data_IF_047591995525
#
_entry.id   IF_047591995525
#
_cell.length_a   1.000
_cell.length_b   1.000
_cell.length_c   1.000
_cell.angle_alpha   90.00
_cell.angle_beta   90.00
_cell.angle_gamma   90.00
#
_symmetry.space_group_name_H-M   'P 1'
#
loop_
_entity.id
_entity.type
_entity.pdbx_description
1 polymer ?
#
# COMPACT_ATOMS: atom_id res chain seq x y z
N UNK A 1 -14.50 32.83 -5.15
CA UNK A 1 -14.71 33.30 -3.71
C UNK A 1 -14.88 31.94 -2.60
N UNK A 2 -16.07 31.75 -3.33
CA UNK A 2 -17.12 30.42 -2.48
C UNK A 2 -16.56 29.03 -2.51
N UNK A 3 -15.68 28.35 -3.35
CA UNK A 3 -15.45 26.95 -3.45
C UNK A 3 -14.16 27.20 -2.81
N UNK A 4 -13.09 28.39 -3.05
CA UNK A 4 -12.08 28.45 -2.47
C UNK A 4 -12.04 28.08 -1.10
N UNK A 5 -13.30 28.88 -0.13
CA UNK A 5 -13.34 29.05 1.14
C UNK A 5 -13.69 27.66 1.66
N UNK A 6 -14.45 26.93 0.73
CA UNK A 6 -15.22 25.42 1.28
C UNK A 6 -13.73 24.65 1.14
N UNK A 7 -13.05 24.31 -0.40
CA UNK A 7 -12.13 23.94 -0.23
C UNK A 7 -11.14 23.35 1.19
N UNK A 8 -10.87 25.26 1.07
CA UNK A 8 -10.01 24.90 2.76
C UNK A 8 -10.82 24.52 3.71
N UNK A 9 -11.91 24.81 3.88
CA UNK A 9 -12.75 24.25 5.30
C UNK A 9 -12.88 22.98 5.55
N UNK A 10 -12.60 22.28 4.26
CA UNK A 10 -13.05 20.96 4.26
C UNK A 10 -11.06 20.31 4.02
N UNK A 11 -10.57 20.61 3.73
CA UNK A 11 -9.24 20.76 4.06
C UNK A 11 -8.53 20.27 5.66
N UNK A 12 -8.76 21.54 5.99
CA UNK A 12 -8.60 21.55 7.58
C UNK A 12 -9.60 20.78 8.64
N UNK A 13 -10.82 20.68 8.27
CA UNK A 13 -11.37 19.84 8.55
C UNK A 13 -11.20 18.18 8.76
N UNK A 14 -10.70 17.63 7.37
CA UNK A 14 -9.85 16.53 6.89
C UNK A 14 -8.87 16.67 7.71
N UNK A 15 -8.07 17.78 7.93
CA UNK A 15 -6.53 17.67 8.29
C UNK A 15 -6.41 17.53 10.31
N UNK A 16 -7.58 17.74 10.56
CA UNK A 16 -8.00 17.89 11.97
C UNK A 16 -8.11 16.78 12.55
N UNK A 17 -9.20 16.02 11.85
CA UNK A 17 -10.24 14.69 11.96
C UNK A 17 -9.00 14.13 11.92
N UNK A 18 -8.22 13.46 10.78
CA UNK A 18 -7.20 12.59 10.65
C UNK A 18 -6.09 12.91 11.44
N UNK A 19 -5.60 13.93 12.07
CA UNK A 19 -4.84 14.12 13.35
C UNK A 19 -4.59 13.25 14.47
N UNK A 20 -6.25 13.53 14.76
CA UNK A 20 -6.92 12.88 15.98
C UNK A 20 -7.06 11.18 15.65
N UNK A 21 -7.32 11.07 14.30
CA UNK A 21 -7.22 9.07 14.04
C UNK A 21 -5.83 8.69 14.48
N UNK A 22 -4.81 9.67 14.02
CA UNK A 22 -3.69 9.23 14.19
C UNK A 22 -3.39 9.17 15.39
N UNK A 23 -3.30 10.44 16.22
CA UNK A 23 -3.14 9.93 17.67
C UNK A 23 -3.74 8.90 18.20
N UNK A 24 -5.36 8.68 17.81
CA UNK A 24 -5.66 7.94 18.80
C UNK A 24 -5.25 6.16 18.30
N UNK A 25 -5.22 5.63 16.91
CA UNK A 25 -4.08 4.82 16.64
C UNK A 25 -3.05 4.43 16.79
N UNK A 26 -2.65 5.45 17.22
CA UNK A 26 -0.70 5.40 18.19
C UNK A 26 -1.21 4.73 19.25
N UNK A 27 -2.29 6.00 19.81
CA UNK A 27 -2.41 5.20 21.76
C UNK A 27 -2.60 4.01 21.62
N UNK A 28 -3.99 3.19 20.69
CA UNK A 28 -3.96 1.86 20.90
C UNK A 28 -3.15 1.25 20.35
N UNK A 29 -1.71 1.54 19.56
CA UNK A 29 -1.23 0.50 19.95
C UNK A 29 0.15 0.66 20.97
N UNK A 30 0.39 1.70 21.89
CA UNK A 30 0.81 1.71 23.19
C UNK A 30 0.28 0.99 24.11
N UNK A 31 -1.09 1.24 24.74
CA UNK A 31 -2.21 0.98 25.27
C UNK A 31 -3.31 -0.27 24.27
N UNK A 32 -2.86 -1.60 24.75
CA UNK A 32 -4.36 -2.79 24.83
C UNK A 32 -5.61 -1.86 25.64
N UNK A 33 -6.53 -2.53 24.74
CA UNK A 33 -7.83 -2.65 25.11
C UNK A 33 -9.17 -1.33 25.45
N UNK A 34 -8.91 -0.02 24.54
CA UNK A 34 -9.60 0.67 24.62
C UNK A 34 -10.65 0.93 23.26
N UNK A 35 -11.91 -0.84 23.58
CA UNK A 35 -12.54 -0.85 22.39
C UNK A 35 -13.20 0.60 21.87
N UNK A 36 -13.78 1.48 23.23
CA UNK A 36 -14.59 3.14 22.39
C UNK A 36 -13.37 3.81 21.46
N UNK A 37 -12.96 3.71 21.70
CA UNK A 37 -11.21 4.30 21.03
C UNK A 37 -11.12 3.55 19.31
N UNK A 38 -11.13 2.40 19.43
CA UNK A 38 -10.92 2.29 18.21
C UNK A 38 -12.62 2.41 17.63
N UNK A 39 -13.41 2.07 18.38
CA UNK A 39 -14.61 2.79 17.34
C UNK A 39 -15.14 4.14 16.98
N UNK A 40 -14.56 5.15 17.86
CA UNK A 40 -14.50 6.29 17.47
C UNK A 40 -12.95 6.78 15.98
N UNK A 41 -12.17 6.26 16.09
CA UNK A 41 -11.09 6.11 14.83
C UNK A 41 -11.86 5.57 13.70
N UNK A 42 -12.63 4.74 13.68
CA UNK A 42 -13.56 4.42 12.30
C UNK A 42 -14.38 5.34 12.14
N UNK A 43 -15.39 5.83 13.10
CA UNK A 43 -15.88 7.30 12.56
C UNK A 43 -14.82 8.13 12.05
N UNK A 44 -13.88 8.60 12.42
CA UNK A 44 -13.18 9.54 12.12
C UNK A 44 -12.68 9.71 10.75
N UNK A 45 -12.03 8.14 10.58
CA UNK A 45 -11.94 7.81 8.87
C UNK A 45 -13.43 8.02 7.66
N UNK A 46 -14.22 7.65 8.44
CA UNK A 46 -15.45 7.73 7.68
C UNK A 46 -15.51 9.61 7.16
N UNK A 47 -15.41 9.99 8.09
CA UNK A 47 -15.80 11.75 8.16
C UNK A 47 -14.74 12.24 7.63
N UNK A 48 -13.31 11.72 7.47
CA UNK A 48 -12.29 12.24 6.66
C UNK A 48 -12.51 11.78 5.16
N UNK A 49 -13.10 11.01 4.84
CA UNK A 49 -13.55 10.04 3.37
C UNK A 49 -14.68 11.24 2.83
N UNK A 50 -15.70 11.55 3.78
CA UNK A 50 -16.74 12.68 3.47
C UNK A 50 -16.10 13.92 3.01
N UNK A 51 -14.97 13.96 4.00
CA UNK A 51 -14.58 15.52 3.53
C UNK A 51 -13.38 15.88 2.08
N UNK A 52 -12.81 14.42 1.86
CA UNK A 52 -11.85 14.64 0.79
C UNK A 52 -13.42 13.90 -0.30
N UNK A 53 -14.18 13.49 -0.14
CA UNK A 53 -14.95 13.27 -1.47
C UNK A 53 -15.51 14.76 -1.92
N UNK A 54 -15.95 15.85 -1.02
CA UNK A 54 -16.58 16.99 -0.90
C UNK A 54 -15.31 17.74 -1.44
N UNK A 55 -14.30 17.73 -1.28
CA UNK A 55 -12.62 18.40 -1.63
C UNK A 55 -12.87 18.22 -3.56
N UNK A 56 -12.65 16.43 -3.54
CA UNK A 56 -12.43 16.32 -5.19
C UNK A 56 -13.83 16.92 -5.82
N UNK A 57 -14.91 16.73 -5.83
CA UNK A 57 -16.31 17.55 -6.40
C UNK A 57 -16.55 18.60 -6.22
N UNK A 58 -16.13 19.56 -4.85
CA UNK A 58 -15.73 20.69 -4.93
C UNK A 58 -14.96 21.48 -6.50
N UNK A 59 -13.80 21.04 -6.46
CA UNK A 59 -12.66 21.09 -7.53
C UNK A 59 -13.05 20.68 -8.89
N UNK A 60 -13.92 19.53 -9.13
CA UNK A 60 -14.32 18.96 -10.34
C UNK A 60 -15.80 20.93 -10.73
N UNK A 61 -16.62 20.54 -10.41
CA UNK A 61 -17.05 21.59 -10.42
C UNK A 61 -16.78 22.88 -10.60
N UNK A 62 -15.76 23.42 -9.89
CA UNK A 62 -15.01 24.58 -10.18
C UNK A 62 -13.92 24.96 -10.90
N UNK A 63 -13.11 23.72 -11.87
CA UNK A 63 -12.70 23.63 -12.23
C UNK A 63 -12.74 23.07 -13.90
N UNK A 64 -13.77 22.74 -13.93
CA UNK A 64 -14.87 21.82 -15.12
C UNK A 64 -13.83 20.74 -15.61
N UNK A 65 -12.98 20.47 -14.98
CA UNK A 65 -12.24 18.81 -15.06
C UNK A 65 -12.24 18.17 -14.35
N UNK A 66 -11.56 16.38 -14.57
CA UNK A 66 -11.87 16.13 -13.03
C UNK A 66 -10.06 16.09 -12.43
N UNK A 67 -10.42 16.18 -11.26
CA UNK A 67 -8.80 16.93 -10.66
C UNK A 67 -8.14 16.25 -10.19
N UNK A 68 -7.09 15.54 -11.18
CA UNK A 68 -6.08 15.15 -11.56
C UNK A 68 -4.40 15.72 -12.02
N UNK A 69 -4.63 17.28 -12.12
CA UNK A 69 -3.81 18.16 -13.01
C UNK A 69 -2.90 17.93 -12.23
N UNK A 70 -2.50 18.03 -10.81
CA UNK A 70 -1.21 18.34 -10.03
C UNK A 70 -1.22 17.25 -8.69
N UNK A 71 -0.05 16.81 -8.33
CA UNK A 71 0.80 15.78 -7.32
C UNK A 71 -0.05 15.96 -6.49
N UNK A 72 -0.68 17.35 -5.75
CA UNK A 72 -1.53 17.18 -4.49
C UNK A 72 -2.50 16.80 -4.91
N UNK A 73 -3.51 17.33 -6.27
CA UNK A 73 -4.84 16.34 -6.46
C UNK A 73 -5.06 14.82 -6.40
N UNK A 74 -3.68 14.63 -7.20
CA UNK A 74 -3.45 13.15 -7.50
C UNK A 74 -3.55 12.07 -6.06
N UNK A 75 -2.46 12.86 -4.90
CA UNK A 75 -2.08 12.35 -3.95
C UNK A 75 -3.87 12.31 -3.05
N UNK A 76 -4.60 12.99 -3.46
CA UNK A 76 -5.87 12.86 -2.57
C UNK A 76 -6.41 12.11 -3.46
N UNK A 77 -6.68 12.14 -4.61
CA UNK A 77 -7.22 10.81 -4.95
C UNK A 77 -7.07 9.17 -4.96
N UNK A 78 -5.19 9.50 -4.88
CA UNK A 78 -4.37 7.85 -4.26
C UNK A 78 -5.25 7.52 -2.76
N UNK A 79 -5.29 8.69 -1.48
CA UNK A 79 -5.69 8.12 -0.59
C UNK A 79 -7.30 8.23 -0.45
N UNK A 80 -8.17 8.72 -1.35
CA UNK A 80 -9.65 8.15 -1.54
C UNK A 80 -9.91 6.70 -2.27
N UNK A 81 -8.99 6.33 -3.10
CA UNK A 81 -9.01 5.41 -3.60
C UNK A 81 -8.97 4.10 -2.70
N UNK A 82 -7.26 4.45 -1.90
CA UNK A 82 -7.03 3.45 -1.01
C UNK A 82 -7.81 3.43 0.20
N UNK A 83 -9.03 4.44 0.67
CA UNK A 83 -10.23 4.12 1.61
C UNK A 83 -10.74 3.43 0.88
N UNK A 84 -11.18 3.42 -0.12
CA UNK A 84 -12.37 2.45 -0.88
C UNK A 84 -12.12 1.04 -0.73
N UNK A 85 -10.55 0.71 -1.13
CA UNK A 85 -10.25 -0.65 -0.99
C UNK A 85 -10.04 -1.12 0.14
N UNK A 86 -9.63 -0.25 1.17
CA UNK A 86 -10.19 -0.56 2.64
C UNK A 86 -11.47 -1.08 3.15
N UNK A 87 -12.04 -0.51 2.50
CA UNK A 87 -13.45 -0.58 3.16
C UNK A 87 -13.88 -1.76 2.79
N UNK A 88 -13.81 -2.00 1.44
CA UNK A 88 -14.39 -3.55 0.45
C UNK A 88 -14.55 -4.77 1.44
N UNK A 89 -13.65 -4.94 2.02
CA UNK A 89 -13.39 -6.52 3.15
C UNK A 89 -14.52 -6.18 4.41
N UNK A 90 -14.80 -5.09 4.39
CA UNK A 90 -15.86 -4.97 5.56
C UNK A 90 -17.17 -4.92 5.25
N UNK A 91 -17.58 -4.57 3.76
CA UNK A 91 -18.76 -5.02 3.27
C UNK A 91 -19.32 -5.86 3.19
N UNK A 92 -18.10 -7.08 2.31
CA UNK A 92 -18.32 -8.53 2.27
C UNK A 92 -18.34 -9.55 3.22
N UNK A 93 -18.35 -9.03 4.48
CA UNK A 93 -18.43 -9.61 5.75
C UNK A 93 -17.32 -10.42 6.34
N UNK A 94 -16.08 -9.78 5.31
CA UNK A 94 -15.05 -10.79 5.65
C UNK A 94 -14.47 -10.61 7.31
N UNK A 95 -13.61 -11.53 7.36
CA UNK A 95 -13.10 -10.98 8.99
C UNK A 95 -11.78 -9.96 9.08
N UNK A 96 -12.51 -9.08 9.79
CA UNK A 96 -11.73 -7.97 9.96
C UNK A 96 -10.03 -7.75 10.04
N UNK A 97 -9.55 -8.75 9.43
CA UNK A 97 -8.03 -8.84 9.39
C UNK A 97 -7.34 -8.18 8.53
N UNK A 98 -7.59 -7.99 7.17
CA UNK A 98 -7.77 -7.73 5.93
C UNK A 98 -7.49 -5.94 6.38
N UNK A 99 -8.69 -5.32 6.63
CA UNK A 99 -8.71 -3.98 6.93
C UNK A 99 -8.16 -3.65 7.99
N UNK A 100 -7.26 -4.72 9.38
CA UNK A 100 -6.84 -4.26 10.03
C UNK A 100 -5.36 -3.95 9.74
N UNK A 101 -4.72 -4.93 8.70
CA UNK A 101 -3.44 -4.68 7.87
C UNK A 101 -3.62 -3.48 6.98
N UNK A 102 -4.81 -2.93 6.51
CA UNK A 102 -4.63 -1.88 5.69
C UNK A 102 -4.46 -0.89 6.11
N UNK A 103 -5.33 -0.35 7.55
CA UNK A 103 -5.69 0.69 8.34
C UNK A 103 -4.04 1.69 8.58
N UNK A 104 -3.21 1.40 8.69
CA UNK A 104 -1.99 2.08 8.91
C UNK A 104 -1.44 2.86 7.63
N UNK A 105 -1.72 2.08 6.51
CA UNK A 105 -1.14 2.85 5.23
C UNK A 105 -2.51 3.82 4.78
N UNK A 106 -3.94 3.64 5.28
CA UNK A 106 -4.86 4.47 4.90
C UNK A 106 -5.03 5.72 6.01
N UNK A 107 -4.49 5.65 6.86
CA UNK A 107 -4.03 6.53 7.55
C UNK A 107 -2.79 7.43 7.05
N UNK A 108 -1.96 6.68 6.89
CA UNK A 108 -0.71 7.74 6.49
C UNK A 108 -0.88 8.23 5.94
N UNK A 109 -1.41 7.64 4.11
CA UNK A 109 -1.77 8.20 3.35
C UNK A 109 -2.79 9.31 3.55
N UNK A 110 -3.44 9.35 4.46
CA UNK A 110 -4.27 10.56 4.06
C UNK A 110 -4.19 11.83 5.01
N UNK A 111 -3.44 11.37 6.13
CA UNK A 111 -2.62 12.20 6.97
C UNK A 111 -1.55 13.19 5.90
N UNK A 112 -0.74 12.29 5.31
CA UNK A 112 0.20 13.20 4.55
C UNK A 112 -0.36 13.90 2.97
N UNK A 113 -1.85 13.52 2.52
CA UNK A 113 -2.38 14.10 1.74
C UNK A 113 -3.34 15.18 2.21
N UNK A 114 -3.52 15.31 3.34
CA UNK A 114 -4.06 16.51 4.08
C UNK A 114 -2.78 17.48 5.00
N UNK A 115 -2.37 16.99 5.13
CA UNK A 115 -1.37 17.54 6.22
C UNK A 115 -0.73 19.40 5.82
N UNK A 116 -0.51 19.26 4.08
CA UNK A 116 -0.75 20.33 4.02
C UNK A 116 0.96 21.09 3.40
N UNK A 117 1.61 19.62 3.98
CA UNK A 117 3.10 19.60 3.35
C UNK A 117 3.42 19.96 2.15
N UNK A 118 2.61 19.50 1.08
CA UNK A 118 2.52 19.79 -0.51
C UNK A 118 1.42 21.12 -0.80
N UNK A 119 1.52 22.00 0.06
CA UNK A 119 0.72 23.09 -0.13
C UNK A 119 1.71 24.75 -1.21
N UNK A 120 2.80 24.70 -0.47
CA UNK A 120 3.67 25.53 -1.86
C UNK A 120 3.47 25.39 -3.69
N UNK A 121 3.00 23.63 -3.40
CA UNK A 121 2.34 23.87 -4.80
C UNK A 121 1.34 23.63 -5.18
N UNK A 122 0.17 24.46 -4.36
CA UNK A 122 -1.10 25.16 -4.76
C UNK A 122 -1.05 26.16 -6.07
N UNK A 123 -0.25 26.27 -6.67
CA UNK A 123 -0.16 27.16 -8.51
C UNK A 123 -0.59 26.59 -8.91
N UNK A 124 -1.94 26.10 -9.25
CA UNK A 124 -2.48 25.90 -10.73
C UNK A 124 -1.62 26.47 -11.64
N UNK A 125 -0.63 26.03 -12.07
CA UNK A 125 -0.06 26.00 -13.50
C UNK A 125 -0.44 26.00 -14.77
N UNK A 126 -1.21 26.91 -15.24
CA UNK A 126 -2.09 27.19 -16.36
C UNK A 126 -1.89 25.81 -16.94
N UNK A 127 -2.97 25.24 -17.89
CA UNK A 127 -3.56 23.69 -18.16
C UNK A 127 -2.26 23.67 -19.27
N UNK A 128 -1.37 22.70 -19.28
CA UNK A 128 -0.61 22.51 -20.46
C UNK A 128 -1.65 21.81 -21.64
N UNK A 129 -1.78 22.21 -22.98
CA UNK A 129 -2.84 21.83 -23.83
C UNK A 129 -2.90 20.15 -23.60
N UNK A 130 -2.07 18.92 -23.39
CA UNK A 130 -2.39 18.12 -23.50
C UNK A 130 -3.17 17.30 -21.98
N UNK A 131 -3.72 19.06 -21.33
CA UNK A 131 -4.69 18.02 -19.77
C UNK A 131 -6.43 17.99 -20.78
N UNK A 132 -6.37 18.69 -22.28
CA UNK A 132 -7.79 18.49 -22.40
C UNK A 132 -8.36 17.02 -23.68
N UNK A 133 -7.27 16.19 -23.63
CA UNK A 133 -7.36 14.85 -24.30
C UNK A 133 -8.38 14.19 -22.78
N UNK A 134 -9.19 13.46 -23.70
CA UNK A 134 -9.73 12.04 -22.87
C UNK A 134 -8.56 11.25 -22.62
N UNK A 135 -7.94 10.57 -23.19
CA UNK A 135 -6.84 9.91 -23.13
C UNK A 135 -6.11 10.32 -21.62
N UNK A 136 -5.35 11.42 -21.62
CA UNK A 136 -4.81 11.85 -20.02
C UNK A 136 -5.77 11.21 -18.88
N UNK A 137 -6.87 11.68 -19.39
CA UNK A 137 -7.32 11.14 -17.90
C UNK A 137 -7.83 9.75 -18.14
N UNK A 138 -8.34 9.20 -18.32
CA UNK A 138 -8.17 7.91 -18.45
C UNK A 138 -6.85 7.19 -18.43
N UNK A 139 -5.70 7.88 -18.58
CA UNK A 139 -4.48 7.40 -17.95
C UNK A 139 -4.12 7.33 -16.69
N UNK A 140 -4.33 8.68 -16.64
CA UNK A 140 -3.80 9.11 -15.15
C UNK A 140 -4.90 8.55 -14.21
N UNK A 141 -5.77 8.93 -14.01
CA UNK A 141 -6.93 7.62 -12.92
C UNK A 141 -6.74 6.14 -13.30
N UNK A 142 -6.53 5.33 -13.68
CA UNK A 142 -6.42 3.88 -14.34
C UNK A 142 -4.66 3.86 -13.59
N UNK A 143 -3.93 4.37 -13.96
CA UNK A 143 -2.78 4.29 -13.04
C UNK A 143 -2.39 4.63 -11.33
N UNK A 144 -2.82 5.65 -11.27
CA UNK A 144 -3.22 5.67 -9.68
C UNK A 144 -4.20 4.57 -9.13
N UNK A 145 -5.26 4.37 -9.62
CA UNK A 145 -6.07 3.31 -9.06
C UNK A 145 -5.13 2.00 -9.26
N UNK A 146 -4.59 1.65 -10.16
CA UNK A 146 -3.31 0.50 -10.46
C UNK A 146 -2.55 0.39 -8.78
N UNK A 147 -1.92 2.11 -8.88
CA UNK A 147 -1.14 2.26 -7.65
C UNK A 147 -1.96 1.89 -6.42
N UNK A 148 -3.03 2.52 -6.48
CA UNK A 148 -3.27 2.05 -4.39
C UNK A 148 -3.99 0.37 -4.31
N UNK A 149 -4.64 0.01 -5.30
CA UNK A 149 -4.56 -1.73 -5.33
C UNK A 149 -3.46 -2.59 -5.63
N UNK A 150 -2.19 -1.89 -6.15
CA UNK A 150 -0.75 -2.78 -6.06
C UNK A 150 -0.30 -2.71 -4.79
N UNK A 151 -0.65 -1.26 -4.01
CA UNK A 151 0.29 -1.08 -2.64
C UNK A 151 -0.74 -1.55 -1.53
N UNK A 152 -1.90 -1.75 -1.45
CA UNK A 152 -2.62 -2.41 -1.32
C UNK A 152 -2.38 -3.94 -0.89
N UNK A 153 -2.37 -4.85 -2.03
CA UNK A 153 -1.91 -6.14 -2.80
C UNK A 153 -0.44 -6.45 -1.37
N UNK A 154 0.27 -5.51 -2.10
CA UNK A 154 1.38 -5.90 -2.04
C UNK A 154 1.94 -5.59 -0.18
N UNK A 155 1.19 -4.77 0.29
CA UNK A 155 1.24 -4.14 1.80
C UNK A 155 0.99 -5.67 2.72
N UNK A 156 0.05 -6.48 1.72
CA UNK A 156 -1.03 -7.53 2.34
C UNK A 156 0.29 -8.71 2.35
N UNK A 157 1.26 -9.03 0.93
CA UNK A 157 2.41 -9.65 0.85
C UNK A 157 3.15 -9.48 2.18
N UNK A 158 3.44 -8.34 2.47
CA UNK A 158 4.26 -7.72 3.26
C UNK A 158 4.19 -8.42 4.90
N UNK A 159 2.65 -8.08 4.75
CA UNK A 159 2.21 -8.85 5.85
C UNK A 159 2.50 -10.40 6.51
N UNK A 160 2.26 -11.26 5.54
CA UNK A 160 2.65 -12.53 5.44
C UNK A 160 4.12 -12.60 5.74
N UNK A 161 4.95 -11.83 5.10
CA UNK A 161 6.35 -12.24 5.31
C UNK A 161 6.79 -12.29 6.94
N UNK A 162 6.20 -11.20 7.21
CA UNK A 162 6.60 -10.99 8.64
C UNK A 162 5.87 -12.22 9.84
N UNK A 163 4.63 -12.14 9.54
CA UNK A 163 3.90 -13.50 9.94
C UNK A 163 4.61 -14.85 9.84
N UNK A 164 5.22 -14.83 8.67
CA UNK A 164 6.16 -16.78 8.15
C UNK A 164 7.51 -16.49 8.40
N UNK A 165 8.37 -15.08 9.11
CA UNK A 165 9.59 -14.74 9.60
C UNK A 165 9.75 -14.77 11.16
N UNK A 166 8.64 -14.39 11.64
CA UNK A 166 8.32 -14.00 13.29
C UNK A 166 9.08 -15.96 13.94
N UNK A 167 8.03 -17.01 12.90
CA UNK A 167 8.04 -18.12 13.25
C UNK A 167 9.95 -18.95 13.06
N UNK A 168 10.59 -18.53 12.01
CA UNK A 168 11.59 -18.88 11.76
C UNK A 168 12.65 -18.33 13.11
N UNK A 169 12.64 -17.06 13.39
CA UNK A 169 13.13 -16.30 14.65
C UNK A 169 12.67 -17.56 16.18
N UNK A 170 11.49 -17.66 16.47
CA UNK A 170 11.06 -18.33 17.14
C UNK A 170 11.47 -20.17 17.41
N UNK A 171 11.26 -20.52 16.05
CA UNK A 171 12.71 -21.91 15.93
C UNK A 171 13.63 -21.95 16.35
N UNK A 172 14.25 -20.76 15.74
CA UNK A 172 15.59 -21.09 15.67
C UNK A 172 16.29 -20.59 17.42
N UNK A 173 15.15 -19.98 18.19
CA UNK A 173 15.82 -19.67 19.55
C UNK A 173 15.99 -20.86 20.11
N UNK A 174 14.47 -21.89 19.77
CA UNK A 174 14.43 -23.13 20.36
C UNK A 174 15.36 -24.08 20.25
N UNK A 175 15.80 -23.90 19.10
CA UNK A 175 16.98 -25.12 18.79
C UNK A 175 17.92 -24.36 20.04
N UNK A 176 18.20 -23.29 19.57
CA UNK A 176 19.82 -22.99 20.19
C UNK A 176 19.80 -22.93 21.70
N UNK A 177 18.44 -22.76 22.73
CA UNK A 177 17.82 -23.28 23.68
C UNK A 177 18.29 -25.14 24.11
N UNK A 178 18.04 -25.38 23.04
CA UNK A 178 17.82 -27.08 22.88
C UNK A 178 19.34 -27.50 22.99
N UNK A 179 19.80 -27.03 22.10
CA UNK A 179 21.19 -27.49 21.88
C UNK A 179 22.17 -26.67 23.04
N UNK A 180 22.02 -25.49 23.71
CA UNK A 180 22.87 -24.91 24.80
C UNK A 180 22.35 -25.99 26.47
N UNK A 181 21.15 -26.57 26.19
CA UNK A 181 21.02 -27.67 26.96
C UNK A 181 21.08 -29.14 27.13
N UNK A 182 21.38 -29.69 25.88
CA UNK A 182 22.04 -30.68 25.47
C UNK A 182 23.23 -31.18 25.95
N UNK A 183 24.32 -29.83 25.61
CA UNK A 183 25.89 -29.75 25.94
C UNK A 183 25.77 -29.72 27.86
N UNK A 184 24.82 -29.66 28.81
CA UNK A 184 24.98 -30.10 29.99
C UNK A 184 23.95 -31.17 30.56
N UNK A 185 23.79 -31.71 29.71
CA UNK A 185 22.93 -33.02 29.55
C UNK A 185 23.71 -34.60 29.54
N UNK A 186 24.74 -33.77 28.78
CA UNK A 186 25.40 -35.69 28.31
C UNK A 186 26.28 -36.68 29.70
N UNK A 187 25.74 -35.93 30.92
CA UNK A 187 26.48 -37.18 31.60
C UNK A 187 25.34 -37.49 32.65
N UNK A 188 23.96 -36.84 32.44
CA UNK A 188 22.93 -37.39 33.17
C UNK A 188 22.19 -38.52 32.17
N UNK A 189 22.69 -38.80 30.66
CA UNK A 189 21.49 -39.38 30.17
C UNK A 189 21.72 -40.51 29.87
N UNK A 190 22.99 -41.40 30.51
CA UNK A 190 23.65 -42.72 30.68
C UNK A 190 22.60 -43.32 31.91
N UNK A 191 22.04 -43.18 32.71
CA UNK A 191 21.20 -43.29 33.64
C UNK A 191 19.56 -43.17 33.34
N UNK A 192 19.52 -42.76 32.56
CA UNK A 192 17.98 -42.59 31.95
C UNK A 192 17.46 -43.09 30.87
N UNK A 193 18.32 -43.79 29.74
CA UNK A 193 18.11 -44.49 28.53
C UNK A 193 17.69 -45.96 28.84
N UNK A 194 17.91 -46.14 30.36
CA UNK A 194 17.01 -47.49 30.54
C UNK A 194 15.77 -47.46 31.00
N UNK A 195 14.99 -46.63 30.79
CA UNK A 195 13.44 -46.42 31.60
C UNK A 195 12.66 -45.86 30.51
N UNK A 196 13.28 -45.21 29.40
CA UNK A 196 11.99 -44.72 28.83
C UNK A 196 11.60 -45.36 27.08
N UNK A 197 12.38 -46.90 26.74
CA UNK A 197 11.91 -47.26 25.93
C UNK A 197 10.90 -47.64 25.76
N UNK A 198 9.62 -47.61 26.55
CA UNK A 198 8.25 -47.99 26.10
C UNK A 198 7.69 -46.50 25.66
N UNK A 199 8.07 -45.16 25.75
CA UNK A 199 7.10 -44.10 25.97
C UNK A 199 7.31 -43.03 24.65
N UNK A 200 8.21 -43.85 23.27
CA UNK A 200 8.35 -42.49 22.12
C UNK A 200 7.70 -43.26 21.03
N UNK A 201 6.18 -42.55 20.90
CA UNK A 201 5.54 -42.17 19.62
C UNK A 201 5.31 -40.37 19.63
N UNK A 202 6.56 -39.83 18.84
CA UNK A 202 6.55 -38.43 19.08
C UNK A 202 5.43 -37.69 18.14
N UNK A 203 4.45 -37.53 18.42
CA UNK A 203 3.39 -36.78 18.05
C UNK A 203 3.71 -35.52 17.36
N UNK A 204 3.59 -35.40 15.78
CA UNK A 204 4.53 -33.83 15.31
C UNK A 204 3.44 -32.89 15.62
N UNK A 205 4.31 -32.09 16.01
CA UNK A 205 4.13 -30.35 16.16
C UNK A 205 2.99 -29.88 15.11
N UNK A 206 1.75 -30.12 15.81
CA UNK A 206 0.46 -29.39 14.75
C UNK A 206 1.09 -27.82 14.26
N UNK A 207 1.12 -27.39 13.36
CA UNK A 207 1.02 -25.70 12.54
C UNK A 207 -0.51 -25.61 13.14
N UNK A 208 0.04 -24.43 14.05
CA UNK A 208 -1.50 -23.92 14.45
C UNK A 208 -2.54 -23.59 13.37
N UNK A 209 -3.59 -24.78 13.40
CA UNK A 209 -4.50 -24.21 12.17
C UNK A 209 -5.44 -22.94 11.89
N UNK A 210 -4.88 -22.51 12.85
CA UNK A 210 -5.66 -20.90 12.85
C UNK A 210 -4.30 -19.79 11.75
N UNK A 211 -3.56 -19.89 11.85
CA UNK A 211 -2.41 -19.57 11.42
C UNK A 211 -2.06 -19.98 10.04
N UNK A 212 -1.88 -21.08 9.89
CA UNK A 212 -1.74 -21.66 8.41
C UNK A 212 -3.37 -21.44 7.32
N UNK A 213 -4.04 -20.83 8.13
CA UNK A 213 -5.93 -20.78 7.33
C UNK A 213 -5.55 -18.84 6.68
N UNK A 214 -4.60 -18.11 8.10
CA UNK A 214 -4.75 -16.68 8.23
C UNK A 214 -3.68 -16.40 7.23
N UNK A 215 -2.56 -17.09 6.66
CA UNK A 215 -1.52 -16.94 5.91
C UNK A 215 -2.10 -17.50 3.98
N UNK A 216 -2.72 -18.60 4.50
CA UNK A 216 -3.03 -18.79 2.85
C UNK A 216 -4.96 -17.84 2.07
N UNK A 217 -5.28 -17.60 3.48
CA UNK A 217 -6.59 -16.06 3.34
C UNK A 217 -5.30 -14.61 2.89
N UNK A 218 -4.20 -14.52 3.54
CA UNK A 218 -3.76 -13.20 2.97
C UNK A 218 -3.17 -13.43 1.34
N UNK A 219 -2.65 -14.77 1.43
CA UNK A 219 -1.93 -14.93 0.38
C UNK A 219 -3.10 -15.17 -0.40
N UNK A 220 -4.06 -15.81 -1.32
CA UNK A 220 -5.01 -15.59 -2.18
C UNK A 220 -5.52 -13.82 -2.20
N UNK A 221 -5.80 -13.26 -0.79
CA UNK A 221 -6.41 -11.87 -0.90
C UNK A 221 -5.33 -11.12 -2.01
N UNK A 222 -3.81 -11.53 -1.40
CA UNK A 222 -2.85 -11.19 -2.12
C UNK A 222 -2.62 -10.81 -3.65
N UNK A 223 -3.11 -12.16 -3.56
CA UNK A 223 -2.47 -12.42 -5.56
C UNK A 223 -4.62 -11.59 -6.36
N UNK A 224 -5.06 -12.01 -5.77
CA UNK A 224 -6.35 -11.20 -6.27
C UNK A 224 -6.17 -9.60 -6.50
N UNK A 225 -5.93 -9.38 -5.74
CA UNK A 225 -5.79 -7.52 -5.51
C UNK A 225 -4.51 -7.05 -6.40
N UNK A 226 -3.42 -7.80 -6.44
CA UNK A 226 -1.62 -7.63 -7.33
C UNK A 226 -2.62 -7.72 -8.29
N UNK A 227 -3.43 -8.95 -8.99
CA UNK A 227 -3.84 -9.11 -10.41
C UNK A 227 -4.90 -8.36 -11.07
N UNK A 228 -5.65 -7.53 -9.98
CA UNK A 228 -6.54 -6.77 -10.53
C UNK A 228 -5.73 -5.18 -11.18
N UNK A 229 -4.85 -5.03 -10.02
CA UNK A 229 -3.73 -4.01 -10.01
C UNK A 229 -3.15 -3.98 -11.13
N UNK A 230 -2.46 -5.05 -11.73
CA UNK A 230 -1.70 -5.73 -12.72
C UNK A 230 -2.61 -5.21 -13.99
N UNK A 231 -3.82 -5.68 -14.35
CA UNK A 231 -4.50 -5.10 -15.04
C UNK A 231 -5.00 -3.51 -15.10
N UNK A 232 -5.06 -3.30 -14.56
CA UNK A 232 -5.42 -1.71 -14.58
C UNK A 232 -4.23 -0.81 -14.75
N UNK A 233 -3.27 -1.54 -14.43
CA UNK A 233 -1.57 -1.01 -14.79
C UNK A 233 -1.23 -0.71 -16.50
N UNK A 234 -1.56 -2.44 -16.79
CA UNK A 234 -1.91 -2.22 -18.60
C UNK A 234 -1.94 -1.45 -18.98
N UNK A 235 -3.68 -1.47 -18.61
CA UNK A 235 -4.71 -0.51 -19.51
C UNK A 235 -3.99 0.83 -19.38
N UNK A 236 -3.33 1.69 -18.27
CA UNK A 236 -2.76 2.54 -17.52
C UNK A 236 -1.82 2.78 -18.70
N UNK A 237 -0.79 2.17 -18.54
CA UNK A 237 0.54 2.11 -20.02
C UNK A 237 0.05 2.58 -21.24
N UNK A 238 -0.76 1.48 -21.56
CA UNK A 238 -1.34 1.50 -23.17
C UNK A 238 -2.08 2.78 -23.74
N UNK A 239 -3.12 3.17 -22.35
CA UNK A 239 -3.46 4.69 -22.51
C UNK A 239 -2.35 5.80 -22.52
N UNK A 240 -1.30 5.73 -21.72
CA UNK A 240 -0.52 6.75 -21.65
C UNK A 240 0.52 6.58 -22.80
N UNK A 241 0.93 5.85 -23.33
CA UNK A 241 1.76 5.36 -24.65
C UNK A 241 0.46 6.37 -25.96
N UNK A 242 -1.11 5.76 -25.86
CA UNK A 242 -1.45 6.53 -27.15
C UNK A 242 -1.59 7.97 -27.11
N UNK A 243 -1.84 8.16 -25.42
CA UNK A 243 -1.96 10.13 -25.16
C UNK A 243 -0.41 10.43 -25.42
N UNK A 244 0.74 9.70 -25.50
CA UNK A 244 1.76 10.36 -25.82
C UNK A 244 2.76 10.75 -27.12
N UNK A 245 1.80 10.08 -28.22
CA UNK A 245 1.92 10.13 -29.36
C UNK A 245 0.88 11.29 -29.97
N UNK A 246 -0.09 11.29 -29.37
CA UNK A 246 -0.80 12.96 -29.40
C UNK A 246 -0.21 14.00 -28.69
N UNK A 247 0.26 14.03 -27.96
CA UNK A 247 1.27 15.07 -26.88
C UNK A 247 2.35 15.30 -27.97
N UNK A 248 3.10 14.40 -27.99
CA UNK A 248 4.49 14.38 -28.80
C UNK A 248 5.15 13.83 -29.83
N UNK A 249 4.07 12.92 -30.03
CA UNK A 249 4.37 11.73 -31.39
C UNK A 249 5.30 11.01 -31.41
N UNK A 250 5.25 10.64 -30.17
CA UNK A 250 6.28 9.25 -29.79
C UNK A 250 5.27 8.52 -29.06
N UNK A 251 5.36 7.30 -29.06
CA UNK A 251 4.94 6.67 -27.90
C UNK A 251 5.14 6.20 -26.74
N UNK A 252 6.60 6.44 -26.67
CA UNK A 252 7.61 5.89 -25.47
C UNK A 252 8.76 6.66 -25.77
N UNK A 253 9.21 7.65 -24.63
CA UNK A 253 10.54 8.60 -24.78
C UNK A 253 11.92 8.00 -24.04
N UNK A 254 11.08 7.00 -23.32
CA UNK A 254 12.63 6.56 -22.06
C UNK A 254 11.82 7.78 -21.24
N UNK A 255 11.35 8.52 -20.52
CA UNK A 255 11.93 9.13 -19.42
C UNK A 255 11.79 8.40 -17.99
N UNK A 256 12.62 8.91 -17.45
CA UNK A 256 12.20 8.37 -15.87
C UNK A 256 11.31 7.63 -15.10
N UNK A 257 9.66 8.61 -15.82
CA UNK A 257 8.95 7.87 -15.25
C UNK A 257 8.24 7.02 -15.70
N UNK A 258 8.57 7.05 -17.49
CA UNK A 258 7.89 6.14 -17.82
C UNK A 258 8.97 4.25 -17.90
N UNK A 259 10.37 4.92 -17.42
CA UNK A 259 10.76 3.63 -16.83
C UNK A 259 10.63 2.97 -16.01
N UNK A 260 10.41 3.69 -14.75
CA UNK A 260 9.89 3.30 -13.65
C UNK A 260 8.82 2.73 -13.55
N UNK A 261 7.46 3.12 -14.41
CA UNK A 261 6.41 2.32 -14.38
C UNK A 261 6.43 0.86 -15.37
N UNK A 262 7.69 0.69 -16.29
CA UNK A 262 7.93 -0.49 -17.09
C UNK A 262 8.79 -1.37 -15.84
N UNK A 263 9.50 -0.67 -14.87
CA UNK A 263 10.19 -1.63 -14.17
C UNK A 263 9.35 -2.22 -13.21
N UNK A 264 7.88 -1.48 -12.24
CA UNK A 264 6.89 -1.57 -11.71
C UNK A 264 5.85 -2.72 -12.33
N UNK A 265 5.97 -2.67 -13.90
CA UNK A 265 5.24 -3.81 -14.42
C UNK A 265 5.69 -4.95 -14.34
N UNK A 266 7.23 -5.02 -14.97
CA UNK A 266 7.95 -6.66 -15.03
C UNK A 266 7.85 -6.72 -13.57
N UNK A 267 8.04 -6.35 -12.88
CA UNK A 267 8.17 -6.66 -11.03
C UNK A 267 7.32 -7.27 -10.37
N UNK A 268 5.81 -6.91 -10.61
CA UNK A 268 4.32 -7.45 -10.65
C UNK A 268 4.31 -8.53 -12.18
N UNK A 269 4.46 -8.78 -13.11
CA UNK A 269 4.20 -9.52 -13.86
C UNK A 269 5.31 -11.09 -13.47
N UNK A 270 6.46 -10.54 -13.09
CA UNK A 270 7.32 -11.61 -12.28
C UNK A 270 7.07 -12.02 -10.85
N UNK A 271 6.19 -11.34 -10.41
CA UNK A 271 5.18 -11.73 -9.00
C UNK A 271 4.06 -12.86 -9.41
N UNK A 272 3.21 -12.84 -10.63
CA UNK A 272 2.25 -13.43 -10.97
C UNK A 272 2.66 -14.55 -12.31
N UNK A 273 3.92 -14.42 -12.73
CA UNK A 273 4.84 -15.86 -13.45
C UNK A 273 5.36 -16.38 -12.00
N UNK A 274 5.99 -15.94 -10.76
CA UNK A 274 6.09 -17.00 -9.85
C UNK A 274 4.85 -17.68 -9.40
N UNK A 275 3.95 -16.85 -9.27
CA UNK A 275 3.00 -18.06 -8.71
C UNK A 275 2.10 -18.77 -9.33
N UNK A 276 2.81 -19.24 -10.82
CA UNK A 276 2.53 -20.40 -11.65
C UNK A 276 3.31 -21.29 -10.85
N UNK A 277 3.95 -21.62 -10.63
CA UNK A 277 5.54 -22.15 -10.46
C UNK A 277 4.96 -22.80 -9.35
N UNK A 278 4.95 -23.66 -8.86
CA UNK A 278 4.48 -24.46 -7.34
C UNK A 278 5.86 -24.16 -6.32
N UNK A 279 6.96 -24.10 -6.56
CA UNK A 279 7.59 -24.38 -5.77
C UNK A 279 8.36 -22.86 -5.24
N UNK A 280 7.77 -21.50 -5.92
CA UNK A 280 7.56 -20.29 -5.73
C UNK A 280 6.30 -19.76 -5.20
N UNK A 281 5.72 -20.38 -5.06
CA UNK A 281 4.56 -19.97 -4.01
C UNK A 281 4.69 -19.91 -2.30
N UNK A 282 4.07 -19.06 -1.91
CA UNK A 282 4.48 -18.41 -0.63
C UNK A 282 5.28 -17.40 -0.24
N UNK A 283 6.66 -17.95 0.00
CA UNK A 283 7.55 -17.09 0.39
C UNK A 283 8.43 -15.85 -0.76
N UNK A 284 8.60 -16.78 -1.92
CA UNK A 284 9.20 -15.94 -2.53
C UNK A 284 8.46 -15.07 -3.34
N UNK A 285 7.29 -15.90 -3.76
CA UNK A 285 6.36 -14.52 -4.30
C UNK A 285 6.30 -13.61 -3.62
N UNK A 286 5.56 -13.69 -2.16
CA UNK A 286 5.85 -12.49 -1.16
C UNK A 286 7.32 -12.01 -0.90
N UNK A 287 8.11 -12.31 -1.57
CA UNK A 287 8.59 -11.49 -1.35
C UNK A 287 9.54 -10.49 -2.38
N UNK A 288 8.76 -10.68 -3.45
CA UNK A 288 9.12 -10.31 -4.92
C UNK A 288 8.00 -8.78 -4.70
N UNK A 289 6.44 -9.36 -4.17
CA UNK A 289 5.49 -8.29 -3.94
C UNK A 289 5.90 -7.61 -3.04
N UNK A 290 6.77 -7.58 -1.96
CA UNK A 290 7.15 -6.60 -1.02
C UNK A 290 8.23 -5.44 -1.60
N UNK A 291 8.93 -5.97 -2.71
CA UNK A 291 9.65 -5.41 -2.98
C UNK A 291 9.06 -4.01 -4.23
N UNK A 292 7.77 -5.08 -4.62
CA UNK A 292 7.01 -4.56 -5.93
C UNK A 292 6.37 -2.91 -4.86
N UNK A 293 6.19 -2.68 -3.30
CA UNK A 293 5.79 -2.00 -2.94
C UNK A 293 6.50 -0.80 -2.48
N UNK A 294 7.82 -0.92 -2.33
CA UNK A 294 9.17 -0.20 -2.71
C UNK A 294 9.25 0.68 -4.00
N UNK A 295 9.13 -0.32 -4.70
CA UNK A 295 8.77 0.20 -6.00
C UNK A 295 7.79 1.76 -6.49
N UNK A 296 7.15 1.20 -6.40
CA UNK A 296 5.65 2.14 -6.20
C UNK A 296 5.63 3.34 -6.26
N UNK A 297 6.60 3.26 -4.41
CA UNK A 297 6.44 4.81 -3.75
C UNK A 297 7.64 5.61 -4.68
N UNK A 298 8.77 4.66 -4.98
CA UNK A 298 10.09 5.57 -5.97
C UNK A 298 9.50 5.99 -7.42
N UNK A 299 8.80 5.32 -7.82
CA UNK A 299 7.88 5.58 -9.14
C UNK A 299 6.82 7.10 -9.30
N UNK A 300 5.99 6.70 -7.79
CA UNK A 300 5.25 7.84 -7.42
C UNK A 300 5.82 9.18 -7.34
N UNK A 301 6.45 9.35 -5.70
CA UNK A 301 7.23 10.13 -5.58
C UNK A 301 8.70 10.53 -5.79
N UNK A 302 9.10 9.00 -5.87
CA UNK A 302 10.86 9.75 -6.26
C UNK A 302 10.86 10.49 -7.82
N UNK A 303 10.63 10.36 -8.86
CA UNK A 303 10.76 10.55 -10.22
C UNK A 303 10.01 12.10 -10.18
N UNK A 304 8.82 12.04 -8.95
CA UNK A 304 8.29 13.41 -9.13
C UNK A 304 9.46 14.28 -8.40
N UNK A 305 10.18 14.10 -7.46
CA UNK A 305 10.97 14.96 -6.97
C UNK A 305 12.14 15.22 -7.01
N UNK A 306 12.38 14.37 -7.88
CA UNK A 306 13.85 14.67 -9.01
C UNK A 306 13.76 15.58 -9.95
N UNK A 307 12.58 16.12 -10.03
CA UNK A 307 12.36 17.33 -10.93
C UNK A 307 12.81 16.89 -12.49
N UNK A 308 13.02 15.67 -12.89
CA UNK A 308 13.76 15.35 -14.05
C UNK A 308 12.43 14.74 -14.82
N UNK A 309 12.74 14.81 -16.15
CA UNK A 309 11.60 14.24 -17.04
C UNK A 309 10.01 15.17 -17.99
N UNK A 310 9.46 15.15 -18.72
CA UNK A 310 8.26 15.87 -19.19
C UNK A 310 6.98 15.75 -18.36
N UNK A 311 7.50 14.13 -17.58
CA UNK A 311 5.89 14.71 -16.57
C UNK A 311 6.24 15.23 -15.00
N UNK A 312 7.35 15.71 -14.62
CA UNK A 312 7.50 16.69 -13.11
C UNK A 312 6.62 17.32 -13.40
N UNK A 313 5.68 17.38 -12.24
CA UNK A 313 4.81 18.71 -12.24
C UNK A 313 4.75 19.18 -10.70
N UNK A 314 6.25 18.42 -9.94
CA UNK A 314 6.07 18.96 -8.28
C UNK A 314 8.17 19.01 -8.01
N UNK A 315 8.58 20.03 -8.89
CA UNK A 315 9.97 20.03 -8.39
C UNK A 315 9.81 21.04 -7.70
N UNK A 316 11.01 20.42 -6.04
CA UNK A 316 10.77 21.30 -4.90
C UNK A 316 12.21 21.82 -5.28
N UNK A 317 11.61 23.22 -5.36
CA UNK A 317 12.76 24.75 -5.61
C UNK A 317 13.50 24.52 -4.60
N UNK A 318 14.91 23.63 -4.90
CA UNK A 318 16.25 24.37 -4.18
C UNK A 318 16.26 25.66 -3.87
N UNK A 319 16.74 26.30 -2.87
CA UNK A 319 16.90 27.26 -2.93
C UNK A 319 18.16 27.76 -3.41
N UNK A 320 18.61 28.21 -4.34
CA UNK A 320 20.35 28.54 -5.11
C UNK A 320 20.78 29.49 -4.15
N UNK A 321 21.50 28.75 -3.35
CA UNK A 321 22.41 29.70 -2.51
C UNK A 321 23.35 30.55 -3.90
#
# INVERSE_FOLDING_TARGET
>A
MLFATLEHILTHISFSTISIVITIHLITLLVHELRGLRDSSEKGMIATFFSITGFLVSRWVSSGHFPLSNLYESLIFLSWTLYILHTIPKIQNSKNDLSTITTPSTILTQGFATSGLLTEMHQSTILVPALQSQWLMMHVSMMLLSYATLLCGSLLSAALLIIRFRNSFDFFSLKKNVLRKTFFFSEIEYLYAKRSALKNTSFPVFPNYYKYQLTERLDSWSYRVISLGFTLLTVGILCGAVWANEAWGSYWNWDPKETWAFITWTIFAIYLHSRTNPNWKGTNSALVASIGFLIIWICYFGINLLGIGLHSYGSFTLPSK
#
